data_IF_619575530945
#
_entry.id   IF_619575530945
#
_cell.length_a   1.000
_cell.length_b   1.000
_cell.length_c   1.000
_cell.angle_alpha   90.00
_cell.angle_beta   90.00
_cell.angle_gamma   90.00
#
_symmetry.space_group_name_H-M   'P 1'
#
loop_
_entity.id
_entity.type
_entity.pdbx_description
1 polymer ?
#
# COMPACT_ATOMS: atom_id res chain seq x y z
N UNK A 1 -13.04 -29.24 20.91
CA UNK A 1 -12.57 -28.61 19.53
C UNK A 1 -10.87 -27.92 20.02
N UNK A 2 -9.82 -28.49 20.00
CA UNK A 2 -8.66 -27.71 20.48
C UNK A 2 -8.70 -26.36 18.97
N UNK A 3 -8.46 -24.84 19.51
CA UNK A 3 -8.36 -23.76 18.77
C UNK A 3 -7.54 -23.73 18.05
N UNK A 4 -6.78 -24.77 17.74
CA UNK A 4 -5.68 -25.35 16.14
C UNK A 4 -6.51 -25.98 15.22
N UNK A 5 -7.47 -26.44 15.16
CA UNK A 5 -8.99 -27.17 14.39
C UNK A 5 -9.21 -26.71 13.68
N UNK A 6 -9.52 -24.65 14.19
CA UNK A 6 -10.25 -23.55 13.63
C UNK A 6 -9.77 -23.55 11.95
N UNK A 7 -8.81 -23.26 11.62
CA UNK A 7 -7.88 -22.85 11.10
C UNK A 7 -7.14 -23.76 9.38
N UNK A 8 -7.64 -23.71 8.55
CA UNK A 8 -6.83 -24.51 7.90
C UNK A 8 -4.84 -24.93 7.99
N UNK A 9 -4.55 -25.24 7.46
CA UNK A 9 -2.72 -25.87 7.63
C UNK A 9 -2.22 -24.58 6.98
N UNK A 10 -2.71 -24.27 6.20
CA UNK A 10 -2.49 -23.50 5.31
C UNK A 10 -2.08 -21.91 5.52
N UNK A 11 -3.52 -21.86 6.61
CA UNK A 11 -3.40 -20.21 6.87
C UNK A 11 -2.43 -19.60 7.13
N UNK A 12 -1.66 -19.62 7.57
CA UNK A 12 -0.41 -18.88 7.70
C UNK A 12 0.14 -18.43 6.66
N UNK A 13 0.05 -19.05 5.35
CA UNK A 13 0.17 -18.24 4.75
C UNK A 13 -0.59 -16.91 3.99
N UNK A 14 -1.79 -16.77 4.28
CA UNK A 14 -2.88 -15.45 4.61
C UNK A 14 -2.50 -14.17 5.62
N UNK A 15 -2.00 -15.00 6.46
CA UNK A 15 -1.47 -14.23 7.99
C UNK A 15 0.30 -13.52 7.31
N UNK A 16 1.09 -14.28 6.88
CA UNK A 16 2.26 -13.90 6.76
C UNK A 16 1.96 -12.46 5.05
N UNK A 17 1.05 -12.88 4.35
CA UNK A 17 1.18 -11.70 3.45
C UNK A 17 0.44 -10.68 4.20
N UNK A 18 -0.86 -10.63 4.85
CA UNK A 18 -1.25 -9.47 5.74
C UNK A 18 -0.02 -8.67 6.28
N UNK A 19 1.22 -9.38 6.89
CA UNK A 19 2.23 -8.89 7.51
C UNK A 19 2.84 -8.14 6.43
N UNK A 20 3.36 -9.13 5.30
CA UNK A 20 3.98 -8.18 4.26
C UNK A 20 3.40 -7.07 3.33
N UNK A 21 2.20 -6.63 3.67
CA UNK A 21 1.56 -5.74 3.43
C UNK A 21 1.74 -4.57 4.34
N UNK A 22 1.28 -4.85 5.74
CA UNK A 22 1.57 -4.17 6.71
C UNK A 22 3.06 -3.07 6.71
N UNK A 23 4.10 -3.84 6.30
CA UNK A 23 5.90 -3.93 5.96
C UNK A 23 5.52 -2.71 4.59
N UNK A 24 4.77 -2.61 3.50
CA UNK A 24 4.94 -2.29 2.19
C UNK A 24 4.05 -0.85 2.39
N UNK A 25 3.27 -0.78 3.69
CA UNK A 25 2.10 0.54 3.84
C UNK A 25 3.77 1.34 4.84
N UNK A 26 3.93 0.81 5.75
CA UNK A 26 4.64 1.25 6.23
C UNK A 26 6.30 2.23 5.65
N UNK A 27 6.76 1.36 4.88
CA UNK A 27 7.57 1.88 3.91
C UNK A 27 7.30 3.07 2.58
N UNK A 28 6.09 2.71 2.24
CA UNK A 28 4.97 3.84 1.89
C UNK A 28 5.10 5.32 2.87
N UNK A 29 4.65 4.83 3.84
CA UNK A 29 4.75 5.98 4.86
C UNK A 29 6.07 6.31 4.70
N UNK A 30 7.04 5.63 4.98
CA UNK A 30 8.82 6.36 5.44
C UNK A 30 9.23 7.24 3.91
N UNK A 31 8.40 6.73 2.55
CA UNK A 31 8.63 7.77 1.13
C UNK A 31 8.19 8.87 1.61
N UNK A 32 7.07 9.36 1.91
CA UNK A 32 6.11 10.31 2.26
C UNK A 32 7.05 10.65 3.19
N UNK A 33 7.27 10.63 4.18
CA UNK A 33 8.00 11.66 5.42
C UNK A 33 9.26 12.19 4.26
N UNK A 34 10.10 11.08 3.97
CA UNK A 34 11.24 11.78 3.28
C UNK A 34 11.46 12.76 2.13
N UNK A 35 9.87 12.58 1.17
CA UNK A 35 9.33 13.62 0.48
C UNK A 35 8.91 14.82 1.23
N UNK A 36 8.49 14.91 2.14
CA UNK A 36 7.90 16.03 3.19
C UNK A 36 8.71 16.59 3.62
N UNK A 37 10.34 15.95 3.97
CA UNK A 37 11.60 16.62 4.11
C UNK A 37 12.13 16.96 3.21
N UNK A 38 12.42 16.45 1.87
CA UNK A 38 13.04 17.04 0.54
C UNK A 38 12.15 17.65 0.01
N UNK A 39 10.89 18.39 -0.24
CA UNK A 39 10.03 19.40 -0.29
C UNK A 39 9.43 20.40 0.06
N UNK A 40 10.01 20.37 1.53
CA UNK A 40 9.65 21.34 2.61
C UNK A 40 8.33 21.53 2.84
N UNK A 41 7.57 20.30 3.11
CA UNK A 41 6.08 20.16 3.26
C UNK A 41 5.50 20.23 4.87
N UNK A 42 5.70 20.93 5.11
CA UNK A 42 5.71 20.79 7.13
C UNK A 42 4.23 20.23 7.31
N UNK A 43 4.27 19.60 8.54
CA UNK A 43 3.01 19.49 9.09
C UNK A 43 2.43 20.57 9.44
N UNK A 44 0.93 21.05 10.07
CA UNK A 44 -0.24 19.92 9.07
C UNK A 44 -0.40 19.65 7.61
N UNK A 45 -0.04 20.64 6.88
CA UNK A 45 -0.01 20.79 5.23
C UNK A 45 -0.15 19.35 4.92
N UNK A 46 -1.54 18.91 4.16
CA UNK A 46 -1.35 17.61 3.72
C UNK A 46 -1.01 17.26 2.28
N UNK A 47 -1.32 18.55 1.74
CA UNK A 47 -1.09 18.80 -0.18
C UNK A 47 -0.29 19.91 0.11
N UNK A 48 0.88 20.14 -0.59
CA UNK A 48 1.63 21.40 -1.42
C UNK A 48 0.51 21.50 -2.05
N UNK A 49 0.40 23.26 -1.62
CA UNK A 49 0.13 24.64 -2.75
C UNK A 49 0.91 24.31 -3.99
N UNK A 50 0.30 24.15 -5.40
CA UNK A 50 1.18 24.65 -6.48
C UNK A 50 1.83 26.34 -6.65
N UNK A 51 0.91 26.72 -6.28
CA UNK A 51 1.17 28.26 -6.35
C UNK A 51 2.42 28.45 -5.20
N UNK A 52 2.75 28.18 -4.04
CA UNK A 52 4.11 27.60 -3.02
C UNK A 52 4.85 27.43 -3.19
N UNK A 53 4.75 26.18 -4.03
CA UNK A 53 5.74 25.25 -4.45
C UNK A 53 5.98 24.51 -5.63
N UNK A 54 7.08 24.81 -6.40
CA UNK A 54 7.65 23.95 -7.96
C UNK A 54 7.28 22.69 -7.79
N UNK A 55 7.54 22.09 -6.71
CA UNK A 55 7.97 20.88 -6.54
C UNK A 55 6.52 20.01 -6.25
N UNK A 56 5.57 20.87 -5.68
CA UNK A 56 4.20 20.48 -4.95
C UNK A 56 3.48 19.20 -5.74
N UNK A 57 3.41 18.98 -7.08
CA UNK A 57 3.14 17.68 -7.61
C UNK A 57 3.34 16.95 -7.58
N UNK A 58 4.93 16.64 -7.27
CA UNK A 58 5.93 15.58 -7.01
C UNK A 58 5.27 14.80 -5.53
N UNK A 59 5.21 16.33 -4.86
CA UNK A 59 4.84 15.80 -3.34
C UNK A 59 3.56 15.25 -2.88
N UNK A 60 2.78 15.66 -3.62
CA UNK A 60 1.04 15.68 -4.08
C UNK A 60 0.97 14.05 -4.62
N UNK A 61 2.09 13.42 -5.32
CA UNK A 61 1.91 12.13 -6.21
C UNK A 61 2.19 11.47 -4.71
N UNK A 62 3.42 11.47 -4.46
CA UNK A 62 3.51 10.66 -2.87
C UNK A 62 2.80 10.08 -2.02
N UNK A 63 2.33 11.50 -1.73
CA UNK A 63 0.92 11.81 -0.38
C UNK A 63 -0.15 10.66 -0.61
N UNK A 64 -0.95 11.20 -2.07
CA UNK A 64 -2.16 10.61 -2.77
C UNK A 64 -1.71 9.31 -2.74
N UNK A 65 -0.55 8.38 -3.91
CA UNK A 65 -0.15 7.05 -4.09
C UNK A 65 -0.10 6.51 -2.58
N UNK A 66 0.16 6.69 -1.32
CA UNK A 66 -0.01 6.40 -0.46
C UNK A 66 -1.07 6.38 0.58
N UNK A 67 -1.70 7.27 0.30
CA UNK A 67 -3.22 7.57 0.52
C UNK A 67 -4.13 6.63 0.25
N UNK A 68 -4.36 6.17 -1.13
CA UNK A 68 -5.10 5.73 -2.17
C UNK A 68 -4.87 4.07 -1.58
N UNK A 69 -3.17 3.90 -1.03
CA UNK A 69 -3.45 2.46 -0.46
C UNK A 69 -3.82 2.01 0.94
N UNK A 70 -4.03 2.78 1.29
CA UNK A 70 -4.82 2.87 3.10
C UNK A 70 -6.18 3.01 2.99
N UNK A 71 -6.60 3.80 1.55
CA UNK A 71 -8.17 4.16 1.60
C UNK A 71 -8.87 2.39 1.10
N UNK A 72 -7.82 1.79 0.51
CA UNK A 72 -8.19 0.30 0.25
C UNK A 72 -7.36 -0.92 1.30
N UNK A 73 -6.68 -0.67 2.03
CA UNK A 73 -6.44 -1.47 2.93
C UNK A 73 -7.35 -2.50 3.40
N UNK A 74 -8.16 -1.77 4.11
CA UNK A 74 -9.20 -2.41 4.95
C UNK A 74 -10.20 -3.49 4.14
N UNK A 75 -10.49 -3.08 3.05
CA UNK A 75 -11.54 -3.44 2.24
C UNK A 75 -10.12 -5.30 1.77
N UNK A 76 -9.15 -4.76 1.43
CA UNK A 76 -8.28 -5.51 1.00
C UNK A 76 -8.09 -6.92 2.36
N UNK A 77 -7.70 -6.44 3.24
CA UNK A 77 -7.55 -7.30 4.21
C UNK A 77 -9.08 -8.41 4.97
N UNK A 78 -10.15 -7.29 4.47
CA UNK A 78 -11.32 -8.07 5.08
C UNK A 78 -10.81 -8.77 4.09
N UNK A 79 -11.19 -9.14 2.17
CA UNK A 79 -11.12 -10.02 1.61
C UNK A 79 -9.79 -11.29 1.74
N UNK A 80 -8.97 -10.56 1.97
CA UNK A 80 -7.64 -11.73 2.01
C UNK A 80 -7.74 -12.83 3.56
N UNK A 81 -8.34 -12.34 4.56
CA UNK A 81 -8.74 -13.42 5.39
C UNK A 81 -9.65 -14.11 5.56
N UNK A 82 -11.30 -13.29 5.18
CA UNK A 82 -12.32 -14.54 4.80
C UNK A 82 -12.65 -15.10 3.51
N UNK A 83 -11.27 -14.49 2.54
CA UNK A 83 -11.36 -15.68 1.08
C UNK A 83 -10.02 -16.86 1.99
N UNK A 84 -9.38 -16.25 2.55
CA UNK A 84 -7.92 -17.40 3.31
C UNK A 84 -8.62 -18.28 4.15
N UNK A 85 -10.74 -18.17 4.67
CA UNK A 85 -11.09 -19.01 5.88
C UNK A 85 -10.91 -20.49 4.72
N UNK A 86 -11.76 -20.35 3.71
CA UNK A 86 -11.62 -21.69 2.33
C UNK A 86 -10.62 -21.91 1.47
N UNK A 87 -9.65 -20.64 0.96
CA UNK A 87 -9.04 -21.25 0.19
C UNK A 87 -7.76 -20.03 0.46
N UNK A 88 -6.66 -20.57 1.67
CA UNK A 88 -5.34 -20.37 1.82
C UNK A 88 -4.95 -20.01 1.39
N UNK A 89 -4.41 -20.72 0.47
CA UNK A 89 -3.54 -20.83 -0.77
C UNK A 89 -3.58 -19.76 -2.11
N UNK A 90 -5.13 -20.24 -2.77
CA UNK A 90 -5.63 -19.22 -3.59
C UNK A 90 -5.69 -17.82 -2.67
N UNK A 91 -5.67 -17.54 -2.05
CA UNK A 91 -6.21 -15.95 -1.10
C UNK A 91 -4.52 -15.32 -1.29
N UNK A 92 -3.42 -16.29 -0.31
CA UNK A 92 -2.07 -16.02 -0.21
C UNK A 92 -1.85 -15.59 -1.75
N UNK A 93 -1.78 -16.34 -2.74
CA UNK A 93 -1.35 -15.72 -3.79
C UNK A 93 -2.19 -15.13 -4.68
N UNK A 94 -3.18 -14.36 -4.92
CA UNK A 94 -3.42 -12.80 -5.29
C UNK A 94 -3.53 -12.15 -4.15
N UNK A 95 -3.63 -12.47 -2.94
CA UNK A 95 -2.99 -11.14 -1.88
C UNK A 95 -1.45 -10.86 -2.18
N UNK A 96 -0.16 -11.57 -2.78
CA UNK A 96 1.36 -11.10 -2.96
C UNK A 96 1.05 -10.68 -4.22
N UNK A 97 0.67 -11.13 -5.51
CA UNK A 97 -0.03 -10.27 -6.63
C UNK A 97 -0.52 -9.14 -6.33
N UNK A 98 -1.43 -8.78 -5.35
CA UNK A 98 -1.93 -7.10 -5.02
C UNK A 98 -0.45 -6.38 -4.48
N UNK A 99 -0.25 -7.04 -3.45
CA UNK A 99 0.87 -6.47 -2.87
C UNK A 99 2.02 -5.69 -4.31
N UNK A 100 2.44 -6.91 -4.61
CA UNK A 100 3.10 -6.43 -6.06
C UNK A 100 2.58 -5.18 -6.79
N UNK A 101 1.52 -5.47 -7.29
CA UNK A 101 0.84 -4.15 -7.91
C UNK A 101 0.87 -3.24 -7.36
N UNK A 102 0.86 -3.39 -6.04
CA UNK A 102 0.45 -2.08 -5.31
C UNK A 102 2.00 -1.16 -5.27
N UNK A 103 2.89 -1.81 -4.67
CA UNK A 103 4.28 -1.46 -5.06
C UNK A 103 4.76 -0.84 -6.11
N UNK A 104 4.26 -1.49 -7.54
CA UNK A 104 4.47 -0.62 -8.74
C UNK A 104 3.44 0.81 -9.04
N UNK A 105 2.76 0.20 -8.50
CA UNK A 105 1.26 1.62 -8.82
C UNK A 105 2.35 2.76 -7.86
N UNK A 106 2.35 2.43 -6.87
CA UNK A 106 3.22 3.59 -5.78
C UNK A 106 4.20 4.11 -6.30
N UNK A 107 5.38 3.37 -6.53
CA UNK A 107 6.59 3.85 -7.09
C UNK A 107 6.42 4.80 -8.63
N UNK A 108 5.02 4.11 -9.56
CA UNK A 108 4.82 4.47 -10.94
C UNK A 108 4.13 5.92 -10.84
N UNK A 109 3.41 6.11 -9.10
CA UNK A 109 2.89 7.96 -8.86
C UNK A 109 3.68 8.44 -8.29
N UNK A 110 5.02 7.83 -7.49
CA UNK A 110 6.22 8.44 -6.82
C UNK A 110 6.77 9.37 -8.07
N UNK A 111 7.11 8.90 -9.40
CA UNK A 111 7.79 9.99 -10.20
C UNK A 111 6.70 11.31 -10.64
N UNK A 112 6.06 11.73 -10.21
CA UNK A 112 5.23 13.13 -10.30
C UNK A 112 4.19 13.35 -11.52
N UNK A 113 3.94 12.07 -12.28
CA UNK A 113 2.98 12.10 -13.68
C UNK A 113 2.59 10.82 -12.94
N UNK A 114 0.78 11.46 -12.88
CA UNK A 114 -0.21 10.41 -12.32
C UNK A 114 -0.44 9.54 -13.22
N UNK A 115 -0.37 9.49 -14.60
CA UNK A 115 -0.40 8.63 -15.70
C UNK A 115 0.65 7.09 -15.41
N UNK A 116 1.82 7.88 -14.63
CA UNK A 116 2.61 6.50 -14.57
C UNK A 116 2.48 5.39 -13.55
N UNK A 117 1.30 5.62 -13.18
CA UNK A 117 0.51 4.22 -12.20
C UNK A 117 0.12 3.50 -12.88
N UNK A 118 -0.29 3.65 -14.02
CA UNK A 118 -0.26 2.02 -15.36
C UNK A 118 0.80 1.83 -15.40
N UNK A 119 2.17 2.33 -15.92
CA UNK A 119 3.09 2.03 -16.92
C UNK A 119 4.08 1.10 -15.93
N UNK A 120 4.29 -0.34 -16.04
CA UNK A 120 5.28 -1.54 -15.77
C UNK A 120 6.26 -1.07 -15.98
N UNK A 121 6.71 0.42 -15.68
CA UNK A 121 8.33 0.48 -15.74
C UNK A 121 8.54 1.38 -17.09
#
# INVERSE_FOLDING_TARGET
MDPIELLPREYGYVILVLVLYSFLNMWMAFQVGKARKKYKVFYPTLYALESENKDAKLFNCVQRGHQNSLEMMPMFFALLLLGGLRHPLVSAGLGLLYMVGRYFYFTGYATGDPNNRLKLG
#
